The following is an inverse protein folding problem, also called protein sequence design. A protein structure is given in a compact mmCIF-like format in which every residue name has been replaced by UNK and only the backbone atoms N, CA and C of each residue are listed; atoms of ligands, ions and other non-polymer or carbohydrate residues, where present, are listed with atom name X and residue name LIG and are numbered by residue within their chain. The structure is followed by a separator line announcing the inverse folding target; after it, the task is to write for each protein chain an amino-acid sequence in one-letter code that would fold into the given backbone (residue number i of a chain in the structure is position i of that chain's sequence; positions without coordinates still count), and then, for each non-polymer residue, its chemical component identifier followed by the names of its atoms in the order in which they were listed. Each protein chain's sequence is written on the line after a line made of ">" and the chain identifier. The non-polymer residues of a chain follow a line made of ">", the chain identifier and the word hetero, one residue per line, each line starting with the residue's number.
data_IF_071543809089
#
_entry.id   IF_071543809089
#
_cell.length_a   1.000
_cell.length_b   1.000
_cell.length_c   1.000
_cell.angle_alpha   90.00
_cell.angle_beta   90.00
_cell.angle_gamma   90.00
#
_symmetry.space_group_name_H-M   'P 1'
#
loop_
_entity.id
_entity.type
_entity.pdbx_description
1 polymer ?
#
# COMPACT_ATOMS: atom_id res chain seq x y z
N UNK A 1 0.04 6.99 10.88
CA UNK A 1 0.71 6.69 9.48
C UNK A 1 1.08 5.56 9.27
N UNK A 2 0.27 5.31 8.15
CA UNK A 2 0.46 3.81 7.33
C UNK A 2 1.89 3.57 6.95
N UNK A 3 2.09 2.23 7.31
CA UNK A 3 3.10 1.82 6.86
C UNK A 3 3.08 0.93 5.81
N UNK A 4 4.65 1.24 4.94
CA UNK A 4 4.65 0.28 3.69
C UNK A 4 4.40 -1.40 4.30
N UNK A 5 3.92 -1.76 3.38
CA UNK A 5 3.40 -3.09 3.43
C UNK A 5 4.36 -4.41 2.86
N UNK A 6 5.74 -3.74 2.45
CA UNK A 6 6.90 -4.57 2.22
C UNK A 6 8.07 -4.22 3.60
N UNK A 7 8.68 -3.22 3.31
CA UNK A 7 9.41 -2.73 4.44
C UNK A 7 8.99 -2.29 5.38
N UNK A 8 7.71 -2.14 5.83
CA UNK A 8 7.49 -2.08 7.02
C UNK A 8 7.54 -0.27 7.50
N UNK A 9 8.57 0.39 6.62
CA UNK A 9 8.83 1.99 6.82
C UNK A 9 7.70 2.54 7.24
N UNK A 10 7.53 3.72 7.96
CA UNK A 10 6.69 4.56 8.11
C UNK A 10 6.42 5.50 6.85
N UNK A 11 5.12 5.05 6.61
CA UNK A 11 4.83 6.21 4.96
C UNK A 11 3.99 7.24 5.82
N UNK A 12 4.60 8.55 4.98
CA UNK A 12 3.89 9.83 5.16
C UNK A 12 3.29 10.70 4.74
N UNK A 13 1.42 9.97 4.76
CA UNK A 13 0.59 10.07 4.06
C UNK A 13 0.05 11.44 3.03
N UNK A 14 1.06 12.67 4.34
CA UNK A 14 0.94 14.06 3.96
C UNK A 14 2.40 14.20 2.60
N UNK A 15 3.21 13.43 2.74
CA UNK A 15 3.87 13.43 1.70
C UNK A 15 3.94 12.89 0.48
N UNK A 16 3.98 13.66 -0.86
CA UNK A 16 3.92 13.22 -2.13
C UNK A 16 4.54 12.00 -3.08
N UNK A 17 5.14 11.51 -1.91
CA UNK A 17 6.19 10.47 -2.71
C UNK A 17 5.69 8.99 -2.40
N UNK A 18 4.62 8.52 -1.74
CA UNK A 18 4.11 7.06 -1.51
C UNK A 18 3.30 6.88 -2.63
N UNK A 19 2.90 5.64 -2.60
CA UNK A 19 1.80 5.09 -3.64
C UNK A 19 0.96 3.95 -3.09
N UNK A 20 -0.42 4.73 -3.12
CA UNK A 20 -1.69 3.84 -2.86
C UNK A 20 -2.35 2.88 -4.07
N UNK A 21 -2.19 1.82 -3.68
CA UNK A 21 -3.25 0.79 -4.47
C UNK A 21 -4.17 0.42 -3.98
N UNK A 22 -5.25 0.50 -4.33
CA UNK A 22 -6.93 0.09 -3.88
C UNK A 22 -7.28 -0.67 -4.73
N UNK A 23 -6.84 -1.92 -3.98
CA UNK A 23 -7.53 -3.24 -5.24
C UNK A 23 -9.03 -3.34 -5.05
N UNK A 24 -9.60 -3.45 -6.08
CA UNK A 24 -11.42 -3.32 -6.35
C UNK A 24 -11.97 -4.40 -5.97
N UNK A 25 -11.12 -5.82 -5.78
CA UNK A 25 -11.93 -7.08 -5.28
C UNK A 25 -10.93 -7.95 -4.11
N UNK A 26 -10.07 -6.88 -3.55
CA UNK A 26 -10.12 -7.14 -1.87
C UNK A 26 -10.78 -6.33 -1.22
N UNK A 27 -11.52 -6.48 -0.19
CA UNK A 27 -12.29 -6.23 0.77
C UNK A 27 -11.84 -7.07 1.99
N UNK A 28 -11.71 -6.47 2.97
CA UNK A 28 -11.84 -6.83 4.20
C UNK A 28 -13.56 -7.12 5.08
N UNK A 29 -14.58 -8.08 4.69
CA UNK A 29 -15.60 -8.23 5.05
C UNK A 29 -16.56 -7.56 3.80
N UNK A 30 -17.74 -7.65 4.29
CA UNK A 30 -18.51 -6.89 2.88
C UNK A 30 -18.66 -5.91 2.58
N UNK A 31 -17.55 -4.75 2.63
CA UNK A 31 -17.69 -3.58 2.25
C UNK A 31 -16.78 -2.70 2.63
N UNK A 32 -15.56 -3.40 3.09
CA UNK A 32 -14.35 -2.36 3.32
C UNK A 32 -13.16 -2.45 2.05
N UNK A 33 -12.96 -1.80 1.50
CA UNK A 33 -11.59 -1.60 0.58
C UNK A 33 -10.27 -1.82 1.04
N UNK A 34 -9.47 -2.64 0.93
CA UNK A 34 -8.28 -2.66 1.16
C UNK A 34 -7.24 -2.00 0.67
N UNK A 35 -6.67 -1.35 1.63
CA UNK A 35 -5.92 -0.43 0.91
C UNK A 35 -4.43 -0.87 1.01
N UNK A 36 -3.20 -0.55 0.24
CA UNK A 36 -1.74 -1.49 0.40
C UNK A 36 -1.15 0.05 -0.31
N UNK A 37 -0.03 0.80 1.06
CA UNK A 37 0.38 1.81 0.64
C UNK A 37 2.05 1.07 0.65
N UNK A 38 3.00 2.23 -0.34
CA UNK A 38 4.19 1.63 -0.42
C UNK A 38 5.18 3.13 -0.73
N UNK A 39 5.91 2.96 -0.36
CA UNK A 39 6.85 3.90 0.09
C UNK A 39 7.97 4.62 -1.02
N UNK A 40 7.41 3.28 -1.98
CA UNK A 40 8.53 3.34 -3.15
C UNK A 40 8.06 2.37 -4.13
N UNK A 41 8.25 2.66 -5.80
CA UNK A 41 7.92 1.75 -7.02
C UNK A 41 8.83 0.40 -6.76
N UNK A 42 10.09 0.42 -6.09
CA UNK A 42 10.67 -1.03 -5.93
C UNK A 42 9.49 -1.64 -4.75
N UNK A 43 9.08 -1.44 -4.05
CA UNK A 43 8.48 -1.54 -2.61
C UNK A 43 6.92 -2.31 -3.78
N UNK A 44 6.62 -1.60 -4.08
CA UNK A 44 5.46 -2.09 -5.25
C UNK A 44 5.51 -3.33 -6.25
N UNK A 45 6.89 -3.17 -6.87
CA UNK A 45 7.36 -4.73 -7.58
C UNK A 45 7.58 -5.38 -6.57
N UNK A 46 8.15 -5.34 -5.77
CA UNK A 46 8.89 -6.28 -4.46
C UNK A 46 7.25 -7.15 -4.29
N UNK A 47 6.51 -6.82 -4.27
CA UNK A 47 4.97 -6.83 -3.44
C UNK A 47 3.92 -8.09 -4.96
N UNK A 48 4.47 -7.18 -6.26
CA UNK A 48 3.84 -7.20 -7.51
C UNK A 48 4.57 -8.94 -7.97
N UNK A 49 5.19 -9.23 -7.44
CA UNK A 49 6.16 -10.56 -7.80
C UNK A 49 6.21 -12.34 -7.16
N UNK A 50 5.21 -11.89 -6.36
CA UNK A 50 4.45 -13.43 -5.25
C UNK A 50 3.41 -13.44 -6.03
#
# INVERSE_FOLDING_TARGET
>A
MPQCNVCMADVDEKEDTHIEVVKPMEYKGETQQIRHYYCSVACLMEHAQD
#
